data_IF_786096855061
#
_entry.id   IF_786096855061
#
_cell.length_a   1.000
_cell.length_b   1.000
_cell.length_c   1.000
_cell.angle_alpha   90.00
_cell.angle_beta   90.00
_cell.angle_gamma   90.00
#
_symmetry.space_group_name_H-M   'P 1'
#
loop_
_entity.id
_entity.type
_entity.pdbx_description
1 polymer ?
#
# COMPACT_ATOMS: atom_id res chain seq x y z
N UNK A 1 -8.97 25.87 10.87
CA UNK A 1 -9.29 25.98 9.43
C UNK A 1 -10.67 25.33 9.76
N UNK A 2 -11.42 26.26 8.06
CA UNK A 2 -12.79 26.15 8.12
C UNK A 2 -13.57 27.28 8.98
N UNK A 3 -14.27 28.69 8.04
CA UNK A 3 -15.25 29.09 8.21
C UNK A 3 -16.92 28.64 8.44
N UNK A 4 -17.48 29.30 9.38
CA UNK A 4 -18.63 29.15 9.81
C UNK A 4 -19.50 28.34 8.60
N UNK A 5 -19.30 29.04 7.02
CA UNK A 5 -19.97 28.17 6.54
C UNK A 5 -19.20 26.68 5.65
N UNK A 6 -18.28 26.20 5.96
CA UNK A 6 -17.47 25.26 5.77
C UNK A 6 -18.08 23.95 7.09
N UNK A 7 -18.11 24.67 8.13
CA UNK A 7 -18.71 23.95 9.11
C UNK A 7 -20.20 23.38 8.92
N UNK A 8 -20.90 24.24 8.88
CA UNK A 8 -22.30 24.03 8.14
C UNK A 8 -22.48 23.24 6.85
N UNK A 9 -21.82 23.40 5.42
CA UNK A 9 -21.29 22.72 4.70
C UNK A 9 -21.24 21.29 5.02
N UNK A 10 -19.95 20.79 5.89
CA UNK A 10 -19.77 19.25 6.26
C UNK A 10 -19.83 19.87 7.61
N UNK A 11 -20.59 18.99 8.27
CA UNK A 11 -21.24 18.66 9.76
C UNK A 11 -20.68 17.71 9.93
N UNK A 12 -20.45 16.51 9.39
CA UNK A 12 -19.41 15.26 9.60
C UNK A 12 -18.02 15.43 9.48
N UNK A 13 -17.27 16.29 9.05
CA UNK A 13 -15.85 16.95 8.39
C UNK A 13 -15.52 16.44 10.00
N UNK A 14 -14.31 15.35 9.48
CA UNK A 14 -13.12 14.99 10.43
C UNK A 14 -11.85 15.43 10.08
N UNK A 15 -11.04 16.05 10.08
CA UNK A 15 -10.01 16.42 10.04
C UNK A 15 -8.67 15.75 10.92
N UNK A 16 -8.11 14.81 10.56
CA UNK A 16 -6.71 14.23 11.67
C UNK A 16 -5.43 14.72 11.04
N UNK A 17 -4.68 15.35 11.76
CA UNK A 17 -3.04 15.60 11.04
C UNK A 17 -2.79 13.82 11.48
N UNK A 18 -1.83 13.62 9.98
CA UNK A 18 -0.80 12.32 9.83
C UNK A 18 0.06 12.31 10.26
N UNK A 19 1.03 11.67 11.01
CA UNK A 19 2.66 11.83 11.07
C UNK A 19 3.57 12.38 9.91
N UNK A 20 4.46 12.91 10.50
CA UNK A 20 5.76 13.41 9.51
C UNK A 20 6.24 11.86 9.17
N UNK A 21 6.20 12.08 7.74
CA UNK A 21 6.74 11.17 6.69
C UNK A 21 8.12 11.77 6.11
N UNK A 22 9.35 12.23 7.20
CA UNK A 22 10.29 13.01 6.21
C UNK A 22 10.59 14.03 5.48
N UNK A 23 9.47 15.04 5.63
CA UNK A 23 8.69 16.62 5.19
C UNK A 23 8.88 17.21 6.85
N UNK A 24 8.81 18.71 6.23
CA UNK A 24 8.63 19.19 7.01
C UNK A 24 7.03 19.73 7.07
N UNK A 25 6.35 19.29 6.20
CA UNK A 25 4.64 19.32 6.58
C UNK A 25 3.97 18.11 6.65
N UNK A 26 2.89 18.21 7.70
CA UNK A 26 1.98 17.47 8.09
C UNK A 26 1.33 17.27 7.01
N UNK A 27 0.62 16.02 6.41
CA UNK A 27 -0.67 15.67 5.91
C UNK A 27 -1.69 15.74 6.70
N UNK A 28 -2.71 16.77 6.15
CA UNK A 28 -4.06 16.50 6.85
C UNK A 28 -4.74 15.93 5.65
N UNK A 29 -5.59 14.98 6.53
CA UNK A 29 -6.96 13.91 6.22
C UNK A 29 -7.79 14.48 6.56
N UNK A 30 -8.83 14.52 5.46
CA UNK A 30 -10.12 15.58 6.19
C UNK A 30 -11.56 14.57 5.83
N UNK A 31 -12.03 13.93 6.39
CA UNK A 31 -13.53 12.27 6.35
C UNK A 31 -14.52 13.62 6.30
N UNK A 32 -15.47 13.45 4.51
CA UNK A 32 -16.79 13.88 4.34
C UNK A 32 -17.71 13.07 4.94
N UNK A 33 -17.49 11.58 5.24
CA UNK A 33 -18.40 10.87 5.08
C UNK A 33 -18.30 9.48 6.13
N UNK A 34 -19.04 9.29 7.46
CA UNK A 34 -18.56 8.09 8.06
C UNK A 34 -18.79 6.99 7.70
N UNK A 35 -19.25 6.40 6.90
CA UNK A 35 -19.93 4.90 6.57
C UNK A 35 -18.47 4.36 5.36
N UNK A 36 -17.64 4.08 6.18
CA UNK A 36 -16.28 3.41 5.33
C UNK A 36 -17.29 1.72 5.13
N UNK A 37 -17.97 1.91 3.64
CA UNK A 37 -18.11 0.41 2.93
C UNK A 37 -16.83 -0.01 2.72
N UNK A 38 -16.94 -1.23 3.61
CA UNK A 38 -15.62 -1.97 2.74
C UNK A 38 -15.55 -2.28 1.70
N UNK A 39 -15.14 -1.72 0.77
CA UNK A 39 -15.03 -1.62 -0.43
C UNK A 39 -14.62 -2.87 -1.12
N UNK A 40 -14.76 -4.33 -1.47
CA UNK A 40 -14.32 -5.26 -1.84
C UNK A 40 -14.11 -5.26 -3.14
N UNK A 41 -12.68 -4.98 -3.13
CA UNK A 41 -11.59 -4.91 -4.18
C UNK A 41 -12.02 -6.35 -4.85
N UNK A 42 -11.85 -5.84 -6.61
CA UNK A 42 -11.89 -6.64 -7.25
C UNK A 42 -9.84 -7.50 -7.27
N UNK A 43 -10.07 -8.63 -7.45
CA UNK A 43 -8.73 -9.48 -7.54
C UNK A 43 -7.77 -9.02 -8.88
N UNK A 44 -7.20 -8.12 -9.21
CA UNK A 44 -6.82 -8.37 -10.13
C UNK A 44 -5.07 -8.98 -10.25
N UNK A 45 -4.55 -9.79 -11.08
CA UNK A 45 -3.50 -10.68 -11.43
C UNK A 45 -2.58 -9.20 -11.83
N UNK A 46 -1.35 -9.31 -11.03
CA UNK A 46 0.14 -8.42 -11.11
C UNK A 46 0.69 -9.25 -12.22
N UNK A 47 0.89 -9.09 -13.32
CA UNK A 47 2.56 -9.17 -14.18
C UNK A 47 3.22 -9.40 -13.10
N UNK A 48 4.06 -8.26 -12.34
CA UNK A 48 4.87 -8.86 -11.90
C UNK A 48 5.66 -9.75 -10.55
N UNK A 49 3.79 -10.83 -10.47
CA UNK A 49 4.04 -11.63 -9.57
C UNK A 49 4.43 -13.01 -10.60
N UNK A 50 4.68 -12.51 -12.30
CA UNK A 50 5.55 -14.19 -13.03
C UNK A 50 6.62 -13.96 -12.54
N UNK A 51 7.61 -13.07 -12.26
CA UNK A 51 8.97 -12.64 -11.98
C UNK A 51 9.24 -13.02 -10.70
N UNK A 52 8.43 -13.60 -9.91
CA UNK A 52 8.74 -13.96 -8.49
C UNK A 52 8.55 -15.97 -8.51
N UNK A 53 9.45 -16.15 -8.08
CA UNK A 53 9.44 -17.92 -8.07
C UNK A 53 9.11 -18.37 -7.15
N UNK A 54 9.09 -17.85 -5.55
CA UNK A 54 8.09 -18.04 -4.75
C UNK A 54 6.61 -18.00 -5.10
N UNK A 55 6.17 -17.11 -6.22
CA UNK A 55 4.20 -17.13 -6.15
C UNK A 55 4.48 -18.32 -7.24
N UNK A 56 5.15 -18.86 -8.81
CA UNK A 56 4.80 -19.22 -9.28
C UNK A 56 4.95 -21.23 -8.59
N UNK A 57 5.98 -21.39 -7.67
CA UNK A 57 5.74 -21.82 -6.61
C UNK A 57 4.51 -22.55 -5.67
N UNK A 58 4.17 -21.33 -5.83
CA UNK A 58 2.69 -20.91 -4.44
C UNK A 58 1.52 -21.71 -5.45
N UNK A 59 1.50 -20.86 -6.77
CA UNK A 59 0.66 -21.29 -7.89
C UNK A 59 0.66 -22.92 -7.89
N UNK A 60 1.93 -23.65 -8.34
CA UNK A 60 1.81 -24.96 -9.03
C UNK A 60 1.02 -25.91 -7.71
N UNK A 61 1.97 -25.57 -6.79
CA UNK A 61 1.50 -26.23 -5.47
C UNK A 61 0.12 -26.33 -4.83
N UNK A 62 -0.76 -24.68 -5.15
CA UNK A 62 -2.26 -24.24 -4.66
C UNK A 62 -2.81 -25.32 -6.20
N UNK A 63 -2.38 -25.23 -7.50
CA UNK A 63 -2.92 -25.90 -8.76
C UNK A 63 -2.82 -27.58 -8.82
N UNK A 64 -2.00 -27.97 -7.91
CA UNK A 64 -2.14 -29.38 -7.71
C UNK A 64 -2.44 -30.19 -6.17
N UNK A 65 -3.05 -29.56 -5.93
CA UNK A 65 -3.91 -29.76 -4.46
C UNK A 65 -5.24 -30.19 -4.74
N UNK A 66 -5.96 -30.28 -5.54
CA UNK A 66 -7.16 -30.86 -5.69
C UNK A 66 -6.88 -31.32 -6.99
N UNK A 67 -6.00 -32.43 -8.13
CA UNK A 67 -6.56 -32.89 -9.29
C UNK A 67 -7.34 -33.43 -9.92
N UNK A 68 -8.88 -33.60 -9.07
CA UNK A 68 -9.93 -33.98 -9.83
C UNK A 68 -11.24 -33.20 -9.55
N UNK A 69 -10.67 -31.98 -8.89
CA UNK A 69 -11.87 -31.17 -9.16
C UNK A 69 -12.22 -29.83 -10.26
N UNK A 70 -12.81 -29.17 -10.57
CA UNK A 70 -13.15 -28.11 -11.39
C UNK A 70 -12.07 -27.80 -11.74
N UNK A 71 -11.54 -27.16 -12.95
CA UNK A 71 -10.39 -25.50 -13.13
C UNK A 71 -11.37 -24.40 -12.79
N UNK A 72 -12.51 -24.44 -12.32
CA UNK A 72 -12.39 -22.87 -11.76
C UNK A 72 -12.28 -23.19 -10.64
N UNK A 73 -12.17 -24.06 -9.37
CA UNK A 73 -11.95 -25.00 -8.29
C UNK A 73 -10.88 -24.20 -8.13
N UNK A 74 -9.83 -24.60 -8.73
CA UNK A 74 -7.99 -24.37 -8.91
C UNK A 74 -7.75 -23.26 -9.14
N UNK A 75 -8.17 -22.45 -9.97
CA UNK A 75 -8.24 -21.12 -10.53
C UNK A 75 -8.35 -20.35 -8.97
N UNK A 76 -9.73 -20.53 -8.24
CA UNK A 76 -10.13 -19.91 -7.36
C UNK A 76 -9.37 -20.30 -6.07
N UNK A 77 -8.71 -21.23 -6.00
CA UNK A 77 -7.84 -21.96 -5.06
C UNK A 77 -5.89 -21.18 -5.29
N UNK A 78 -5.50 -20.81 -6.48
CA UNK A 78 -4.68 -20.28 -6.45
C UNK A 78 -5.09 -18.97 -6.69
N UNK A 79 -6.10 -17.82 -6.71
CA UNK A 79 -6.25 -16.73 -6.68
C UNK A 79 -6.37 -16.85 -5.08
N UNK A 80 -6.74 -17.21 -3.95
CA UNK A 80 -6.70 -17.29 -2.82
C UNK A 80 -5.41 -17.60 -1.80
N UNK A 81 -4.86 -18.17 -2.32
CA UNK A 81 -3.00 -18.18 -2.33
C UNK A 81 -2.18 -17.47 -2.44
N UNK A 82 -2.45 -16.67 -3.66
CA UNK A 82 -1.70 -14.91 -4.07
C UNK A 82 -2.53 -14.44 -3.46
N UNK A 83 -3.40 -13.96 -3.26
CA UNK A 83 -3.72 -12.68 -2.16
C UNK A 83 -3.75 -13.10 -0.90
N UNK A 84 -3.44 -14.10 -0.77
CA UNK A 84 -2.92 -14.54 1.07
C UNK A 84 -1.14 -14.26 0.91
N UNK A 85 -0.43 -15.04 0.10
CA UNK A 85 0.72 -14.27 0.18
C UNK A 85 0.99 -12.88 0.18
N UNK A 86 0.40 -12.25 -0.42
CA UNK A 86 0.72 -10.83 -0.71
C UNK A 86 0.22 -10.20 0.44
N UNK A 87 -0.91 -10.42 1.39
CA UNK A 87 -0.89 -9.80 2.45
C UNK A 87 0.50 -10.41 3.62
N UNK A 88 0.36 -11.42 3.53
CA UNK A 88 1.76 -11.94 4.43
C UNK A 88 2.87 -11.09 3.94
N UNK A 89 3.33 -10.95 2.81
CA UNK A 89 4.39 -10.37 2.70
C UNK A 89 4.12 -8.96 3.24
N UNK A 90 3.10 -8.02 2.78
CA UNK A 90 2.97 -6.84 3.30
C UNK A 90 3.22 -6.93 4.47
N UNK A 91 2.67 -7.79 5.59
CA UNK A 91 2.93 -8.05 7.41
C UNK A 91 4.10 -7.97 7.29
N UNK A 92 4.81 -9.14 6.71
CA UNK A 92 6.04 -9.17 6.97
C UNK A 92 7.18 -7.52 6.83
N UNK A 93 6.90 -7.27 6.16
CA UNK A 93 7.80 -6.24 5.46
C UNK A 93 7.08 -5.03 6.61
N UNK A 94 5.95 -4.85 6.97
CA UNK A 94 5.62 -3.91 7.99
C UNK A 94 5.98 -3.99 9.22
N UNK A 95 5.84 -5.65 9.71
CA UNK A 95 6.43 -5.75 10.88
C UNK A 95 8.15 -5.72 11.01
N UNK A 96 9.15 -6.06 9.53
CA UNK A 96 10.38 -5.60 10.01
C UNK A 96 10.37 -3.88 9.68
N UNK A 97 9.85 -3.32 9.29
CA UNK A 97 10.15 -1.80 9.85
C UNK A 97 9.75 -1.49 10.77
N UNK A 98 8.85 -1.59 11.74
CA UNK A 98 8.26 -1.59 12.86
C UNK A 98 9.79 -1.90 14.06
N UNK A 99 10.13 -3.36 13.79
CA UNK A 99 10.85 -3.76 14.42
C UNK A 99 12.42 -3.03 14.26
N UNK A 100 12.77 -2.89 13.00
CA UNK A 100 14.08 -2.04 12.80
C UNK A 100 13.76 -0.58 13.56
N UNK A 101 12.79 -0.22 13.41
CA UNK A 101 12.40 1.31 13.75
C UNK A 101 12.56 1.32 15.65
N UNK A 102 12.16 0.20 16.47
CA UNK A 102 12.21 0.14 17.59
C UNK A 102 13.61 -0.27 17.75
N UNK A 103 14.45 -1.02 17.63
CA UNK A 103 15.97 -1.21 17.25
C UNK A 103 16.26 0.00 17.61
N UNK A 104 16.44 0.71 16.49
CA UNK A 104 17.31 2.28 16.32
C UNK A 104 16.55 2.84 17.75
N UNK A 105 15.15 3.19 17.65
CA UNK A 105 14.71 4.08 19.21
C UNK A 105 15.96 3.67 20.42
N UNK A 106 15.76 2.38 20.61
CA UNK A 106 16.45 1.84 21.71
C UNK A 106 18.13 2.10 21.71
N UNK A 107 18.70 1.90 20.44
CA UNK A 107 20.41 1.87 20.76
C UNK A 107 20.44 3.46 20.58
N UNK A 108 19.77 4.32 19.85
CA UNK A 108 19.93 5.82 20.52
C UNK A 108 19.44 6.61 21.29
N UNK A 109 18.77 5.86 22.17
CA UNK A 109 18.26 5.98 23.89
C UNK A 109 19.62 5.43 24.61
N UNK A 110 20.13 4.52 24.53
CA UNK A 110 21.09 3.67 24.97
C UNK A 110 22.44 5.11 25.84
N UNK A 111 22.44 4.67 26.99
CA UNK A 111 23.85 5.45 27.62
C UNK A 111 25.07 5.59 26.83
N UNK A 112 25.35 4.43 25.84
CA UNK A 112 26.85 4.80 25.32
C UNK A 112 26.15 4.37 23.89
N UNK A 113 26.26 5.34 23.14
CA UNK A 113 25.68 5.23 21.34
C UNK A 113 27.02 4.31 20.61
N UNK A 114 26.82 3.08 20.23
CA UNK A 114 27.20 2.56 19.39
C UNK A 114 27.33 3.20 17.69
N UNK A 115 27.92 3.47 17.66
CA UNK A 115 27.61 4.29 16.40
C UNK A 115 27.74 3.49 14.72
N UNK A 116 28.44 2.31 15.12
CA UNK A 116 28.16 1.10 13.96
C UNK A 116 27.29 0.29 13.79
N UNK A 117 26.52 0.24 14.90
CA UNK A 117 25.47 -0.67 15.20
C UNK A 117 24.39 0.11 14.70
N UNK A 118 24.18 1.37 14.92
CA UNK A 118 23.04 2.67 14.73
C UNK A 118 23.10 2.69 13.33
N UNK A 119 24.29 2.91 12.59
CA UNK A 119 24.55 2.88 11.35
C UNK A 119 23.64 1.60 10.44
N UNK A 120 24.25 0.28 10.59
CA UNK A 120 23.79 -0.99 10.36
C UNK A 120 22.03 -0.90 10.54
N UNK A 121 21.36 -0.61 11.44
CA UNK A 121 20.34 -0.41 11.62
C UNK A 121 19.38 0.49 10.56
N UNK A 122 20.10 1.46 10.53
CA UNK A 122 19.54 2.76 10.10
C UNK A 122 19.73 2.06 8.45
N UNK A 123 20.92 1.08 7.48
CA UNK A 123 21.00 0.61 6.30
C UNK A 123 20.10 -0.15 6.08
N UNK A 124 19.78 -1.26 7.11
CA UNK A 124 18.79 -2.00 6.97
C UNK A 124 17.47 -1.43 7.20
N UNK A 125 16.97 -0.42 7.68
CA UNK A 125 16.12 0.29 7.59
C UNK A 125 15.68 1.05 6.14
N UNK A 126 16.03 1.52 5.74
CA UNK A 126 16.57 2.24 4.03
C UNK A 126 15.91 1.42 4.01
N UNK A 127 17.03 -0.11 3.01
CA UNK A 127 16.68 -0.70 2.19
C UNK A 127 15.49 -1.36 2.18
N UNK A 128 14.78 -1.53 3.58
CA UNK A 128 13.63 -2.12 3.92
C UNK A 128 12.25 -0.90 2.83
N UNK A 129 12.71 0.42 3.31
CA UNK A 129 11.64 1.38 2.69
C UNK A 129 11.76 1.54 1.49
N UNK A 130 13.10 0.98 0.78
CA UNK A 130 13.44 0.76 -1.38
C UNK A 130 12.26 -0.21 -1.29
N UNK A 131 12.68 -1.30 -0.64
CA UNK A 131 12.34 -2.73 -1.61
C UNK A 131 10.68 -2.60 -1.13
N UNK A 132 9.83 -2.36 -0.34
CA UNK A 132 8.11 -1.75 -0.41
C UNK A 132 8.27 -0.74 -0.94
N UNK A 133 9.00 0.64 -1.65
CA UNK A 133 8.58 1.14 -2.88
C UNK A 133 8.37 0.68 -3.82
N UNK A 134 9.68 0.01 -4.14
CA UNK A 134 9.36 -0.52 -5.16
C UNK A 134 8.06 -1.69 -5.81
N UNK A 135 7.99 -2.65 -4.52
CA UNK A 135 6.88 -3.36 -4.43
C UNK A 135 5.38 -2.25 -4.71
N UNK A 136 5.37 -1.13 -4.31
CA UNK A 136 4.24 0.10 -4.53
C UNK A 136 4.88 0.46 -5.69
N UNK A 137 5.56 0.90 -6.45
CA UNK A 137 6.06 1.41 -7.86
C UNK A 137 5.11 0.01 -8.68
N UNK A 138 5.68 -0.88 -8.64
CA UNK A 138 5.44 -2.10 -9.48
C UNK A 138 3.58 -2.11 -9.58
N UNK A 139 3.27 -2.48 -8.14
CA UNK A 139 1.79 -2.52 -8.18
C UNK A 139 0.94 -1.33 -8.94
N UNK A 140 1.41 0.09 -8.19
CA UNK A 140 0.74 1.12 -8.40
C UNK A 140 0.44 1.59 -10.07
N UNK A 141 1.14 0.66 -10.63
CA UNK A 141 0.94 1.27 -12.09
C UNK A 141 1.59 2.48 -12.62
N UNK A 142 2.47 2.84 -11.71
CA UNK A 142 2.42 4.40 -11.83
C UNK A 142 3.71 5.15 -13.23
N UNK A 143 3.22 4.65 -14.46
CA UNK A 143 3.38 5.81 -15.03
C UNK A 143 3.30 6.95 -15.29
N UNK A 144 2.58 7.53 -13.95
CA UNK A 144 2.01 8.84 -13.55
C UNK A 144 2.99 9.61 -12.69
N UNK A 145 3.56 9.18 -12.14
CA UNK A 145 5.47 9.99 -11.31
C UNK A 145 6.20 10.45 -12.11
N UNK A 146 6.68 9.90 -13.31
CA UNK A 146 7.60 10.02 -14.71
C UNK A 146 7.24 11.36 -14.85
N UNK A 147 5.68 11.59 -15.01
CA UNK A 147 5.26 13.08 -15.88
C UNK A 147 4.84 13.40 -14.15
N UNK A 148 5.63 14.53 -14.16
CA UNK A 148 5.84 15.07 -12.54
C UNK A 148 5.01 15.92 -12.26
N UNK A 149 4.33 16.44 -10.83
CA UNK A 149 3.08 17.47 -10.45
C UNK A 149 2.78 18.80 -11.16
N UNK A 150 2.69 18.25 -12.24
CA UNK A 150 2.07 19.48 -13.06
C UNK A 150 0.40 19.14 -13.00
N UNK A 151 0.06 19.92 -12.58
CA UNK A 151 -1.13 19.62 -12.65
C UNK A 151 -2.44 20.18 -13.59
N UNK A 152 -1.68 19.27 -15.21
CA UNK A 152 -2.26 19.25 -15.79
C UNK A 152 -4.21 19.13 -16.01
N UNK A 153 -4.87 19.86 -16.77
CA UNK A 153 -5.88 19.84 -17.04
C UNK A 153 -6.54 18.03 -17.73
N UNK A 154 -5.97 17.76 -17.84
CA UNK A 154 -5.73 16.42 -18.28
C UNK A 154 -5.92 15.36 -17.28
N UNK A 155 -5.53 15.58 -16.24
CA UNK A 155 -5.58 14.49 -15.25
C UNK A 155 -7.07 14.75 -14.43
N UNK A 156 -7.31 15.89 -15.13
CA UNK A 156 -9.26 16.36 -13.87
C UNK A 156 -9.55 15.69 -14.93
N UNK A 157 -9.58 15.88 -16.44
CA UNK A 157 -9.93 15.42 -17.34
C UNK A 157 -10.50 13.59 -17.51
N UNK A 158 -8.97 12.91 -17.55
CA UNK A 158 -9.00 11.41 -17.60
C UNK A 158 -10.14 10.80 -15.93
N UNK A 159 -10.03 11.55 -15.19
CA UNK A 159 -10.64 11.44 -13.96
C UNK A 159 -12.07 11.21 -13.84
N UNK A 160 -12.71 12.35 -14.68
CA UNK A 160 -13.93 12.64 -15.19
C UNK A 160 -14.27 11.61 -16.21
N UNK A 161 -13.45 11.27 -16.86
CA UNK A 161 -13.95 10.11 -17.97
C UNK A 161 -13.77 8.31 -17.38
N UNK A 162 -13.75 8.57 -16.22
CA UNK A 162 -13.23 7.07 -15.37
C UNK A 162 -14.70 6.91 -13.94
N UNK A 163 -14.92 8.42 -14.10
CA UNK A 163 -16.75 7.83 -13.19
C UNK A 163 -17.46 7.85 -13.75
N UNK A 164 -17.31 8.48 -15.85
CA UNK A 164 -18.60 7.95 -16.03
C UNK A 164 -18.79 6.81 -16.84
N UNK A 165 -18.30 5.41 -16.13
CA UNK A 165 -18.62 4.57 -16.38
C UNK A 165 -19.15 3.61 -15.22
N UNK A 166 -19.80 4.35 -14.80
CA UNK A 166 -21.15 3.52 -13.60
C UNK A 166 -22.42 3.32 -14.66
N UNK A 167 -22.57 2.61 -15.42
CA UNK A 167 -24.14 2.40 -16.07
C UNK A 167 -24.95 1.97 -14.63
N UNK A 168 -25.80 2.89 -14.36
CA UNK A 168 -27.00 2.87 -13.74
C UNK A 168 -26.99 1.87 -13.89
N UNK A 169 -27.78 0.61 -12.92
CA UNK A 169 -28.58 -0.56 -13.18
C UNK A 169 -29.06 -1.03 -11.76
#
# INVERSE_FOLDING_TARGET
MGNCSWAENFPLGRCCYLRYEGSDHRPVMTYFNSTKHKHRGMFRFNRALTENEEVTELVESAWNQSPLETVIHNLNACRRSIIQWSKDQQNQSNLLIKKSQLALETALSAATQDCDLIESIKTELRRAYIDKEQFWRQRSRIQLLKQGDRNTGFFHAATRNRQTSTPFR
#
